data_IF_506481083464
#
_entry.id   IF_506481083464
#
_cell.length_a   1.000
_cell.length_b   1.000
_cell.length_c   1.000
_cell.angle_alpha   90.00
_cell.angle_beta   90.00
_cell.angle_gamma   90.00
#
_symmetry.space_group_name_H-M   'P 1'
#
loop_
_entity.id
_entity.type
_entity.pdbx_description
1 polymer ?
#
# COMPACT_ATOMS: atom_id res chain seq x y z
N UNK A 1 -14.06 -3.26 -9.51
CA UNK A 1 -12.96 -3.77 -8.15
C UNK A 1 -12.73 -1.82 -7.34
N UNK A 2 -13.15 -1.77 -6.55
CA UNK A 2 -12.75 -0.70 -5.74
C UNK A 2 -11.11 -0.56 -5.01
N UNK A 3 -10.61 0.40 -6.33
CA UNK A 3 -9.22 0.29 -6.18
C UNK A 3 -8.66 1.04 -5.42
N UNK A 4 -7.73 0.13 -3.88
CA UNK A 4 -7.46 0.98 -2.90
C UNK A 4 -6.35 2.29 -3.49
N UNK A 5 -6.61 3.13 -2.28
CA UNK A 5 -5.23 4.37 -2.41
C UNK A 5 -4.15 3.63 -1.69
N UNK A 6 -3.15 4.27 -2.24
CA UNK A 6 -2.13 4.31 -1.52
C UNK A 6 -2.18 3.98 0.20
N UNK A 7 -2.85 4.68 0.65
CA UNK A 7 -3.05 5.35 2.40
C UNK A 7 -4.04 3.62 3.11
N UNK A 8 -4.72 2.97 1.94
CA UNK A 8 -5.65 2.07 2.30
C UNK A 8 -4.95 0.52 2.36
N UNK A 9 -4.15 0.59 1.64
CA UNK A 9 -3.20 -0.31 1.14
C UNK A 9 -1.82 -0.35 2.51
N UNK A 10 -1.59 1.03 2.93
CA UNK A 10 -0.48 1.28 4.15
C UNK A 10 -1.27 0.69 5.21
N UNK A 11 -2.58 1.27 5.96
CA UNK A 11 -3.35 0.41 6.66
C UNK A 11 -3.55 -0.69 7.08
N UNK A 12 -3.79 -1.45 5.79
CA UNK A 12 -3.82 -2.74 5.82
C UNK A 12 -2.40 -3.51 5.92
N UNK A 13 -1.59 -2.99 5.75
CA UNK A 13 0.24 -3.78 5.88
C UNK A 13 0.27 -3.93 7.34
N UNK A 14 -0.44 -2.59 8.03
CA UNK A 14 -0.04 -1.79 9.46
C UNK A 14 -0.72 -2.96 10.31
N UNK A 15 -1.81 -3.81 10.01
CA UNK A 15 -2.42 -4.83 10.82
C UNK A 15 -1.49 -6.21 10.90
N UNK A 16 -0.21 -6.37 9.91
CA UNK A 16 0.31 -7.65 9.99
C UNK A 16 1.59 -7.35 9.96
N UNK A 17 2.45 -6.30 9.57
CA UNK A 17 3.65 -5.69 9.72
C UNK A 17 3.91 -4.62 10.75
N UNK A 18 4.43 -4.87 11.64
CA UNK A 18 5.15 -3.81 12.38
C UNK A 18 6.34 -2.83 12.34
N UNK A 19 5.85 -1.42 11.92
CA UNK A 19 7.16 -0.61 11.84
C UNK A 19 7.11 -0.67 10.29
N UNK A 20 8.73 -0.20 9.53
CA UNK A 20 8.98 -0.29 8.09
C UNK A 20 7.95 0.57 7.36
N UNK A 21 7.52 1.97 7.99
CA UNK A 21 6.89 2.31 7.33
C UNK A 21 7.18 3.21 5.77
N UNK A 22 8.28 3.33 5.46
CA UNK A 22 9.07 3.56 4.10
C UNK A 22 8.76 2.58 2.76
N UNK A 23 8.68 0.98 3.61
CA UNK A 23 8.72 0.00 3.04
C UNK A 23 6.96 -0.20 2.27
N UNK A 24 6.48 0.10 3.62
CA UNK A 24 5.08 -0.02 3.16
C UNK A 24 4.50 1.09 2.40
N UNK A 25 5.09 2.27 2.33
CA UNK A 25 4.46 3.33 1.31
C UNK A 25 5.20 2.90 -0.05
N UNK A 26 6.49 2.52 -0.56
CA UNK A 26 6.71 1.93 -1.25
C UNK A 26 6.11 1.03 -1.80
N UNK A 27 5.88 -0.32 -1.46
CA UNK A 27 5.03 -1.05 -1.93
C UNK A 27 3.05 -0.81 -2.52
N UNK A 28 2.47 0.07 -1.67
CA UNK A 28 1.55 0.90 -1.64
C UNK A 28 1.44 1.27 -3.07
N UNK A 29 2.41 2.39 -3.07
CA UNK A 29 2.63 3.40 -4.32
C UNK A 29 2.93 2.36 -5.86
N UNK A 30 3.88 1.56 -5.34
CA UNK A 30 4.53 0.09 -6.65
C UNK A 30 2.81 -0.31 -7.44
N UNK A 31 2.20 -1.03 -6.15
CA UNK A 31 0.87 -1.45 -6.60
C UNK A 31 0.05 -1.09 -7.40
N UNK A 32 -0.22 0.64 -6.29
CA UNK A 32 -1.27 1.64 -7.46
C UNK A 32 -0.88 2.01 -8.83
N UNK A 33 0.21 1.99 -8.86
CA UNK A 33 0.83 1.84 -10.40
C UNK A 33 0.77 0.80 -11.29
N UNK A 34 0.81 0.06 -10.59
CA UNK A 34 0.75 -1.13 -11.25
C UNK A 34 -0.64 -1.18 -11.83
N UNK A 35 -1.95 -1.14 -11.13
CA UNK A 35 -3.38 -0.89 -11.80
C UNK A 35 -3.88 -0.15 -12.35
N UNK A 36 -3.00 0.95 -12.44
CA UNK A 36 -3.30 2.35 -13.12
C UNK A 36 -2.68 1.91 -14.65
N UNK A 37 -1.85 1.43 -15.00
CA UNK A 37 -1.53 0.88 -16.08
C UNK A 37 -1.95 -0.22 -16.67
#
# INVERSE_FOLDING_TARGET
>A
MTAFSPREIVSELDRFIIGQEEAKRAVAIALRNRWRR
#
